data_IF_395587843206
#
_entry.id   IF_395587843206
#
_cell.length_a   1.000
_cell.length_b   1.000
_cell.length_c   1.000
_cell.angle_alpha   90.00
_cell.angle_beta   90.00
_cell.angle_gamma   90.00
#
_symmetry.space_group_name_H-M   'P 1'
#
loop_
_entity.id
_entity.type
_entity.pdbx_description
1 polymer ?
#
# COMPACT_ATOMS: atom_id res chain seq x y z
N UNK A 1 5.14 16.07 18.33
CA UNK A 1 4.96 15.17 17.56
C UNK A 1 4.43 15.18 16.03
N UNK A 2 4.44 14.70 15.11
CA UNK A 2 3.86 14.67 13.61
C UNK A 2 2.24 15.41 13.88
N UNK A 3 1.42 14.31 15.01
CA UNK A 3 0.17 14.72 15.38
C UNK A 3 0.10 16.08 16.01
N UNK A 4 0.80 16.48 16.77
CA UNK A 4 1.05 18.21 17.16
C UNK A 4 1.09 19.28 16.22
N UNK A 5 1.21 18.85 14.60
CA UNK A 5 1.17 19.50 13.19
C UNK A 5 0.24 18.78 12.14
N UNK A 6 -1.16 18.27 12.64
CA UNK A 6 -1.79 17.59 12.00
C UNK A 6 -1.18 16.91 10.77
N UNK A 7 -0.49 15.83 10.97
CA UNK A 7 0.24 15.40 9.60
C UNK A 7 -0.69 14.33 9.65
N UNK A 8 -1.06 14.03 8.59
CA UNK A 8 -2.17 12.19 8.27
C UNK A 8 -1.01 11.74 6.70
N UNK A 9 -0.67 10.67 7.31
CA UNK A 9 0.36 9.84 6.14
C UNK A 9 -0.77 9.47 5.46
N UNK A 10 -1.74 9.41 5.41
CA UNK A 10 -2.90 9.08 4.20
C UNK A 10 -2.74 10.36 3.13
N UNK A 11 -3.06 10.98 3.92
CA UNK A 11 -3.13 12.83 3.06
C UNK A 11 -1.94 13.16 2.40
N UNK A 12 -1.23 13.31 3.24
CA UNK A 12 0.43 13.37 3.05
C UNK A 12 1.06 12.37 1.42
N UNK A 13 0.77 11.40 1.51
CA UNK A 13 0.62 10.47 0.42
C UNK A 13 -0.01 10.76 -0.54
N UNK A 14 -1.17 11.03 -0.30
CA UNK A 14 -2.21 11.57 -1.76
C UNK A 14 -1.52 12.55 -2.45
N UNK A 15 -1.47 13.95 -1.72
CA UNK A 15 -1.15 14.64 -1.79
C UNK A 15 0.50 15.14 -2.51
N UNK A 16 1.44 14.67 -1.59
CA UNK A 16 2.62 14.60 -2.03
C UNK A 16 3.51 13.83 -2.75
N UNK A 17 2.42 12.47 -2.55
CA UNK A 17 2.81 11.25 -2.92
C UNK A 17 3.99 10.64 -2.06
N UNK A 18 4.19 9.24 -2.17
CA UNK A 18 5.49 8.15 -1.37
C UNK A 18 6.29 7.74 -2.35
N UNK A 19 7.41 8.05 -1.67
CA UNK A 19 8.84 7.85 -2.15
C UNK A 19 9.54 6.44 -1.99
N UNK A 20 9.25 6.18 -0.73
CA UNK A 20 9.69 4.99 -0.57
C UNK A 20 9.01 4.11 0.74
N UNK A 21 8.77 3.15 0.80
CA UNK A 21 8.46 2.76 2.47
C UNK A 21 8.82 1.36 2.34
N UNK A 22 9.40 0.73 3.42
CA UNK A 22 9.81 -0.09 4.10
C UNK A 22 8.91 -1.50 4.85
N UNK A 23 9.12 -2.64 4.51
CA UNK A 23 8.44 -3.44 5.45
C UNK A 23 9.21 -3.68 6.35
N UNK A 24 7.97 -4.04 7.57
CA UNK A 24 8.16 -4.03 9.23
C UNK A 24 9.29 -5.05 9.64
N UNK A 25 10.29 -4.20 10.59
CA UNK A 25 11.10 -4.87 11.00
C UNK A 25 11.98 -5.35 10.32
N UNK A 26 12.31 -5.35 8.99
CA UNK A 26 13.60 -5.07 7.73
C UNK A 26 14.83 -4.71 8.26
N UNK A 27 15.71 -5.23 8.61
CA UNK A 27 17.32 -4.65 8.98
C UNK A 27 17.39 -3.85 7.98
N UNK A 28 17.03 -4.11 6.95
CA UNK A 28 18.02 -3.45 5.21
C UNK A 28 16.67 -3.74 4.12
N UNK A 29 16.81 -2.49 3.73
CA UNK A 29 16.21 -3.01 2.27
C UNK A 29 16.08 -1.56 1.31
N UNK A 30 16.20 -2.08 0.21
CA UNK A 30 16.30 -1.41 -1.04
C UNK A 30 14.99 -1.67 -1.88
N UNK A 31 14.49 -0.58 -2.31
CA UNK A 31 13.24 -0.41 -3.03
C UNK A 31 14.31 0.49 -4.85
N UNK A 32 14.05 -0.79 -5.25
CA UNK A 32 15.04 -0.63 -6.72
C UNK A 32 13.57 -0.57 -7.54
N UNK A 33 13.88 0.58 -8.69
CA UNK A 33 12.78 0.66 -10.09
C UNK A 33 13.85 -0.43 -11.47
N UNK A 34 12.84 -0.30 -12.13
CA UNK A 34 13.46 -0.35 -13.58
C UNK A 34 14.39 0.64 -14.23
N UNK A 35 15.54 -0.04 -14.43
CA UNK A 35 16.31 1.00 -15.50
C UNK A 35 15.38 1.99 -15.85
N UNK A 36 15.97 2.96 -15.90
CA UNK A 36 15.35 4.55 -16.45
C UNK A 36 13.62 4.58 -15.85
N UNK A 37 13.26 4.36 -14.59
CA UNK A 37 12.12 4.65 -14.29
C UNK A 37 12.45 5.50 -12.96
N UNK A 38 11.37 6.54 -12.18
CA UNK A 38 11.80 7.60 -11.72
C UNK A 38 10.73 7.99 -10.44
N UNK A 39 10.61 8.58 -9.53
CA UNK A 39 9.56 8.68 -8.31
C UNK A 39 10.55 10.66 -8.61
N UNK A 40 9.47 11.22 -9.11
CA UNK A 40 9.79 12.63 -9.50
C UNK A 40 9.33 13.70 -8.05
N UNK A 41 10.39 14.03 -7.52
CA UNK A 41 10.47 15.00 -6.46
C UNK A 41 9.87 16.82 -6.79
N UNK A 42 9.33 17.14 -6.93
CA UNK A 42 9.30 18.51 -7.66
C UNK A 42 10.05 19.72 -6.22
N UNK A 43 10.46 21.04 -7.40
CA UNK A 43 11.19 22.09 -6.76
C UNK A 43 10.24 22.11 -5.46
N UNK A 44 10.83 22.88 -4.40
CA UNK A 44 10.22 23.22 -3.15
C UNK A 44 9.81 22.21 -2.46
N UNK A 45 9.47 20.79 -2.75
CA UNK A 45 9.09 19.82 -1.71
C UNK A 45 9.63 19.90 -0.45
N UNK A 46 9.08 18.99 0.25
CA UNK A 46 9.82 18.67 1.81
C UNK A 46 9.74 17.34 1.83
N UNK A 47 10.91 16.54 2.01
CA UNK A 47 11.07 14.87 2.50
C UNK A 47 10.38 14.91 3.99
N UNK A 48 9.43 14.38 4.16
CA UNK A 48 8.90 13.83 5.76
C UNK A 48 9.10 12.20 5.42
N UNK A 49 9.79 11.72 7.16
CA UNK A 49 10.04 10.58 6.82
C UNK A 49 9.43 9.94 8.44
N UNK A 50 8.10 9.07 8.10
CA UNK A 50 7.71 8.53 9.45
C UNK A 50 9.14 7.34 9.74
N UNK A 51 8.91 7.05 10.53
CA UNK A 51 9.25 6.23 11.37
C UNK A 51 9.25 5.49 12.57
N UNK A 52 8.83 3.81 12.24
CA UNK A 52 8.15 3.22 13.53
C UNK A 52 8.89 2.31 14.13
N UNK A 53 9.18 2.45 15.73
CA UNK A 53 10.23 2.29 16.49
C UNK A 53 9.67 1.18 17.37
N UNK A 54 10.65 0.06 17.46
CA UNK A 54 9.89 -1.51 18.18
C UNK A 54 11.58 -1.45 19.10
N UNK A 55 11.41 -1.15 20.29
CA UNK A 55 12.45 -1.80 21.27
C UNK A 55 12.44 -2.44 22.25
N UNK A 56 12.54 -3.76 21.72
CA UNK A 56 12.52 -4.84 22.59
C UNK A 56 13.42 -5.48 23.60
N UNK A 57 14.03 -4.24 24.13
CA UNK A 57 15.07 -4.65 25.26
C UNK A 57 14.68 -3.57 26.70
N UNK A 58 15.38 -4.21 27.31
CA UNK A 58 15.27 -3.09 28.50
C UNK A 58 16.02 -2.18 28.42
N UNK A 59 16.78 -1.71 27.70
CA UNK A 59 17.77 -0.74 27.75
C UNK A 59 17.75 0.39 26.39
N UNK A 60 18.21 1.46 26.78
CA UNK A 60 17.74 2.58 25.22
C UNK A 60 19.05 2.40 24.44
N UNK A 61 18.38 2.48 23.39
CA UNK A 61 19.23 2.37 22.13
C UNK A 61 18.96 3.34 21.34
N UNK A 62 20.30 3.53 20.78
CA UNK A 62 20.62 4.95 20.28
C UNK A 62 21.04 4.64 18.60
N UNK A 63 19.92 5.09 17.85
CA UNK A 63 19.77 4.54 16.69
C UNK A 63 19.71 5.88 15.29
N UNK A 64 20.65 5.80 14.24
CA UNK A 64 20.91 6.51 13.49
C UNK A 64 20.48 6.33 12.32
N UNK A 65 18.61 6.14 11.79
CA UNK A 65 18.07 5.39 10.52
C UNK A 65 18.63 6.14 9.64
N UNK A 66 19.03 5.76 8.21
CA UNK A 66 19.51 6.89 7.14
C UNK A 66 18.69 6.11 6.14
N UNK A 67 18.15 7.09 5.26
CA UNK A 67 17.64 6.80 4.05
C UNK A 67 18.54 7.48 2.88
N UNK A 68 19.50 6.70 2.02
CA UNK A 68 19.87 7.30 0.82
C UNK A 68 19.25 7.13 -0.56
N UNK A 69 18.81 8.54 -1.03
CA UNK A 69 18.40 8.28 -2.39
C UNK A 69 18.83 8.28 -3.46
N UNK A 70 18.56 7.28 -4.61
CA UNK A 70 20.31 7.52 -5.74
C UNK A 70 19.25 8.71 -6.84
N UNK A 71 19.51 9.62 -7.56
CA UNK A 71 18.90 10.27 -8.40
C UNK A 71 19.72 9.27 -9.86
N UNK A 72 19.12 9.61 -10.94
CA UNK A 72 19.78 9.85 -12.31
C UNK A 72 19.71 10.68 -13.02
N UNK A 73 20.71 10.77 -14.37
CA UNK A 73 20.48 12.16 -15.41
C UNK A 73 18.94 12.36 -15.80
N UNK A 74 18.13 13.34 -16.22
CA UNK A 74 17.08 13.80 -16.60
C UNK A 74 16.82 13.10 -17.83
N UNK A 75 18.37 12.85 -18.99
CA UNK A 75 18.13 12.41 -19.90
C UNK A 75 18.33 10.60 -20.44
N UNK A 76 18.42 9.98 -18.83
CA UNK A 76 18.20 9.03 -18.67
C UNK A 76 16.70 8.35 -18.35
N UNK A 77 16.02 9.33 -17.72
CA UNK A 77 14.33 9.04 -17.26
C UNK A 77 13.90 8.67 -18.78
N UNK A 78 13.35 7.35 -18.85
CA UNK A 78 12.46 6.59 -19.32
C UNK A 78 10.67 6.74 -18.70
N UNK A 79 10.76 6.55 -17.84
CA UNK A 79 9.73 6.60 -17.32
C UNK A 79 9.05 7.44 -15.79
N UNK A 80 8.35 8.22 -15.60
CA UNK A 80 7.91 9.04 -14.70
C UNK A 80 6.61 7.83 -13.66
N UNK A 81 7.31 8.08 -12.15
CA UNK A 81 6.36 7.00 -11.68
C UNK A 81 5.30 7.54 -10.64
N UNK A 82 4.10 7.41 -10.40
CA UNK A 82 3.11 7.82 -9.61
C UNK A 82 2.83 6.87 -8.73
N UNK A 83 2.44 7.07 -7.43
CA UNK A 83 2.18 6.57 -6.56
C UNK A 83 0.62 6.05 -5.85
N UNK A 84 0.52 4.66 -6.12
CA UNK A 84 -0.64 4.17 -4.99
C UNK A 84 -0.47 3.73 -3.80
N UNK A 85 -1.44 4.81 -2.86
CA UNK A 85 -1.72 4.20 -1.33
C UNK A 85 -3.11 3.67 -0.88
N UNK A 86 -3.00 2.09 -0.83
CA UNK A 86 -4.11 1.80 -0.31
C UNK A 86 -4.14 1.13 1.25
N UNK A 87 -5.12 1.50 1.97
CA UNK A 87 -4.91 0.89 3.77
C UNK A 87 -6.84 0.26 3.39
N UNK A 88 -6.68 -0.55 4.44
CA UNK A 88 -8.02 -0.93 4.88
C UNK A 88 -7.66 -1.22 6.84
N UNK A 89 -8.18 -0.13 7.02
CA UNK A 89 -8.07 0.14 8.98
C UNK A 89 -9.48 -0.32 9.72
N UNK A 90 -10.41 -1.44 8.54
CA UNK A 90 -11.42 -1.71 9.34
C UNK A 90 -10.75 -3.03 9.79
N UNK A 91 -10.15 -3.39 10.69
CA UNK A 91 -9.87 -4.63 10.57
C UNK A 91 -10.59 -5.05 12.65
N UNK A 92 -10.74 -6.29 12.48
CA UNK A 92 -10.95 -6.74 13.55
C UNK A 92 -10.93 -8.27 13.50
N UNK A 93 -9.75 -9.01 13.37
CA UNK A 93 -9.32 -9.91 13.50
C UNK A 93 -10.01 -11.16 14.76
N UNK A 94 -10.47 -12.13 14.68
CA UNK A 94 -11.34 -13.40 15.44
C UNK A 94 -10.15 -14.13 16.34
N UNK A 95 -10.46 -14.12 17.37
CA UNK A 95 -9.05 -15.08 18.15
C UNK A 95 -9.51 -16.33 17.46
N UNK A 96 -8.28 -17.07 17.84
CA UNK A 96 -8.00 -18.21 17.49
C UNK A 96 -8.92 -18.70 15.63
N UNK A 97 -8.55 -17.89 14.88
CA UNK A 97 -9.01 -18.08 13.54
C UNK A 97 -8.16 -17.23 12.45
N UNK A 98 -8.03 -17.47 11.48
CA UNK A 98 -8.03 -17.00 9.97
C UNK A 98 -8.80 -15.73 9.79
N UNK A 99 -8.75 -14.92 9.16
CA UNK A 99 -9.38 -13.98 8.36
C UNK A 99 -8.85 -13.23 7.18
N UNK A 100 -9.61 -12.47 6.06
CA UNK A 100 -9.63 -11.90 5.01
C UNK A 100 -10.39 -10.99 5.16
N UNK A 101 -9.31 -9.35 4.55
CA UNK A 101 -10.08 -8.22 4.68
C UNK A 101 -9.65 -7.83 3.00
N UNK A 102 -10.39 -7.99 2.49
CA UNK A 102 -10.76 -7.34 1.15
C UNK A 102 -11.17 -5.61 0.60
N UNK A 103 -10.68 -4.75 0.09
CA UNK A 103 -10.87 -3.45 -0.85
C UNK A 103 -10.99 -3.41 -1.90
N UNK A 104 -12.16 -2.94 -2.65
CA UNK A 104 -12.00 -2.93 -3.83
C UNK A 104 -11.79 -1.64 -4.45
N UNK A 105 -10.76 -0.92 -4.87
CA UNK A 105 -10.96 0.36 -5.45
C UNK A 105 -11.08 0.90 -6.78
N UNK A 106 -11.98 1.36 -6.93
CA UNK A 106 -11.86 2.22 -8.90
C UNK A 106 -10.99 2.87 -9.34
N UNK A 107 -10.27 2.19 -9.78
CA UNK A 107 -8.87 3.41 -10.57
C UNK A 107 -9.72 3.96 -11.43
N UNK A 108 -10.30 3.44 -12.33
CA UNK A 108 -10.80 4.24 -14.00
C UNK A 108 -11.86 5.34 -13.47
N UNK A 109 -12.03 5.88 -12.53
CA UNK A 109 -12.86 6.95 -12.19
C UNK A 109 -12.31 8.15 -12.96
N UNK A 110 -11.40 8.04 -12.27
CA UNK A 110 -10.65 9.53 -13.24
C UNK A 110 -10.73 9.92 -14.88
N UNK A 111 -10.11 8.22 -15.26
CA UNK A 111 -10.00 8.06 -16.88
C UNK A 111 -11.24 8.14 -17.35
N UNK A 112 -12.50 8.17 -16.70
CA UNK A 112 -13.98 8.26 -17.27
C UNK A 112 -14.28 9.52 -17.15
N UNK A 113 -14.17 10.18 -15.79
CA UNK A 113 -14.86 11.07 -15.34
C UNK A 113 -13.81 12.78 -16.16
N UNK A 114 -12.66 12.60 -16.03
CA UNK A 114 -11.85 13.71 -16.48
C UNK A 114 -10.86 13.42 -17.50
N UNK A 115 -10.39 12.53 -18.02
CA UNK A 115 -9.81 12.04 -18.99
C UNK A 115 -10.76 11.90 -20.54
N UNK A 116 -11.66 11.45 -20.13
CA UNK A 116 -13.01 10.72 -21.30
C UNK A 116 -11.79 9.50 -22.01
N UNK A 117 -11.44 9.19 -21.42
CA UNK A 117 -10.31 8.14 -22.20
C UNK A 117 -10.12 6.61 -21.54
N UNK A 118 -9.73 5.26 -21.62
CA UNK A 118 -9.85 3.98 -21.20
C UNK A 118 -8.71 4.52 -20.16
N UNK A 119 -8.29 3.41 -19.12
CA UNK A 119 -7.24 3.11 -18.63
C UNK A 119 -5.93 2.67 -19.49
N UNK A 120 -5.19 3.27 -19.19
CA UNK A 120 -3.93 2.61 -20.18
C UNK A 120 -2.61 2.86 -19.28
N UNK A 121 -2.35 2.80 -18.06
CA UNK A 121 -1.32 2.95 -17.71
C UNK A 121 -0.88 1.25 -16.77
N UNK A 122 0.16 1.34 -16.15
CA UNK A 122 1.13 0.03 -15.88
C UNK A 122 1.37 0.05 -14.59
N UNK A 123 1.74 -1.11 -13.77
CA UNK A 123 2.44 -1.06 -12.96
C UNK A 123 3.54 -1.70 -12.35
N UNK A 124 4.47 -0.84 -11.84
CA UNK A 124 5.96 -1.20 -12.27
C UNK A 124 6.82 -1.72 -10.63
N UNK A 125 6.19 -1.91 -9.64
CA UNK A 125 6.84 -1.88 -8.74
C UNK A 125 5.40 -2.14 -7.43
N UNK A 126 5.35 -3.16 -6.47
CA UNK A 126 4.30 -3.51 -5.55
C UNK A 126 4.98 -3.41 -4.18
N UNK A 127 4.70 -3.24 -2.58
CA UNK A 127 4.89 -3.17 -1.87
C UNK A 127 3.97 -3.76 -0.84
N UNK A 128 3.64 -4.94 0.03
CA UNK A 128 2.84 -5.07 0.92
C UNK A 128 3.19 -4.48 2.14
N UNK A 129 2.26 -3.89 3.17
CA UNK A 129 2.80 -4.16 4.15
C UNK A 129 1.91 -4.58 5.24
N UNK A 130 1.99 -5.21 6.63
CA UNK A 130 1.36 -5.61 7.63
C UNK A 130 2.47 -6.07 8.33
N UNK A 131 1.62 -6.73 9.96
CA UNK A 131 2.65 -6.73 11.08
C UNK A 131 2.45 -8.11 10.94
N UNK A 132 2.93 -8.66 12.63
CA UNK A 132 3.21 -10.05 12.75
C UNK A 132 2.19 -11.19 12.68
N UNK A 133 0.74 -11.22 12.61
CA UNK A 133 0.12 -11.94 12.31
C UNK A 133 -0.60 -11.62 10.79
N UNK A 134 -0.04 -11.00 9.97
CA UNK A 134 0.08 -11.10 8.50
C UNK A 134 0.76 -12.35 7.79
N UNK A 135 -0.54 -13.44 7.01
CA UNK A 135 0.07 -14.65 6.39
C UNK A 135 0.05 -14.23 4.68
N UNK A 136 -0.51 -13.04 4.12
CA UNK A 136 0.12 -12.78 3.10
C UNK A 136 -0.90 -11.38 2.86
N UNK A 137 -0.45 -10.91 1.10
CA UNK A 137 -1.55 -9.89 0.66
C UNK A 137 -1.17 -10.03 -1.03
N UNK A 138 -2.52 -9.75 -1.07
CA UNK A 138 -3.08 -10.25 -2.95
C UNK A 138 -3.55 -8.86 -3.63
N UNK A 139 -2.79 -8.46 -4.87
CA UNK A 139 -2.96 -7.46 -5.41
C UNK A 139 -3.88 -8.47 -6.57
N UNK A 140 -5.33 -8.12 -6.84
CA UNK A 140 -5.83 -7.91 -8.41
C UNK A 140 -6.23 -7.01 -8.75
N UNK A 141 -6.15 -7.19 -10.38
CA UNK A 141 -6.76 -6.16 -10.98
C UNK A 141 -8.39 -6.89 -11.58
N UNK A 142 -9.63 -6.25 -11.44
CA UNK A 142 -10.16 -6.30 -11.87
C UNK A 142 -11.46 -5.77 -13.06
N UNK A 143 -11.73 -6.66 -13.92
CA UNK A 143 -12.65 -6.42 -14.62
C UNK A 143 -14.15 -6.25 -15.12
N UNK A 144 -14.25 -5.06 -15.84
CA UNK A 144 -15.71 -4.57 -16.25
C UNK A 144 -16.70 -6.04 -15.47
N UNK A 145 -16.22 -7.20 -16.17
CA UNK A 145 -16.99 -8.19 -15.63
C UNK A 145 -16.97 -8.86 -14.46
N UNK A 146 -16.15 -8.57 -13.81
CA UNK A 146 -15.44 -8.95 -12.76
C UNK A 146 -15.02 -10.25 -12.78
N UNK A 147 -14.55 -10.44 -13.57
CA UNK A 147 -13.22 -11.10 -14.01
C UNK A 147 -11.92 -10.69 -12.83
N UNK A 148 -10.90 -11.53 -12.57
CA UNK A 148 -9.55 -11.06 -11.63
C UNK A 148 -8.28 -11.55 -12.03
N UNK A 149 -7.24 -10.27 -12.51
CA UNK A 149 -6.35 -11.06 -12.61
C UNK A 149 -4.75 -10.87 -11.58
N UNK A 150 -4.09 -11.61 -11.39
CA UNK A 150 -3.23 -11.02 -10.09
C UNK A 150 -1.77 -10.50 -10.64
N UNK A 151 -2.09 -9.58 -9.84
CA UNK A 151 -1.24 -8.28 -10.11
C UNK A 151 -0.10 -8.39 -9.94
N UNK A 152 -0.04 -8.66 -8.09
CA UNK A 152 1.30 -9.25 -6.93
C UNK A 152 0.36 -9.71 -5.68
N UNK A 153 1.24 -10.83 -5.32
CA UNK A 153 1.00 -11.41 -4.29
C UNK A 153 2.60 -11.75 -3.46
N UNK A 154 2.32 -11.62 -2.04
CA UNK A 154 3.47 -12.09 -1.16
C UNK A 154 2.35 -12.91 0.18
N UNK A 155 3.56 -13.95 0.39
CA UNK A 155 3.32 -14.52 1.70
C UNK A 155 4.75 -14.64 2.88
N UNK A 156 5.30 -13.62 2.28
CA UNK A 156 6.67 -13.31 3.17
C UNK A 156 6.09 -12.54 4.56
N UNK A 157 7.25 -13.13 5.80
CA UNK A 157 6.91 -12.86 7.31
C UNK A 157 7.09 -11.37 7.34
N UNK A 158 6.84 -11.09 8.76
CA UNK A 158 7.69 -10.00 9.24
C UNK A 158 9.40 -10.15 9.30
N UNK A 159 9.97 -9.51 8.96
CA UNK A 159 11.24 -8.99 8.72
C UNK A 159 11.88 -9.33 7.56
N UNK A 160 10.95 -9.81 6.77
CA UNK A 160 11.46 -10.39 5.07
C UNK A 160 11.14 -8.48 4.54
N UNK A 161 11.72 -8.63 3.24
CA UNK A 161 11.24 -7.83 2.13
C UNK A 161 10.15 -8.15 1.83
N UNK A 162 8.95 -7.17 1.46
CA UNK A 162 7.45 -7.61 1.33
C UNK A 162 7.17 -6.85 -0.33
N UNK A 163 8.16 -5.93 -0.56
CA UNK A 163 8.17 -5.32 -1.77
C UNK A 163 9.23 -5.33 -3.05
N UNK A 164 8.94 -5.23 -4.44
CA UNK A 164 9.72 -5.56 -5.27
C UNK A 164 9.32 -5.05 -6.54
N UNK A 165 9.82 -5.01 -7.51
CA UNK A 165 9.49 -4.77 -9.12
C UNK A 165 8.22 -5.97 -9.88
N UNK A 166 7.55 -5.48 -10.86
CA UNK A 166 6.22 -6.47 -11.19
C UNK A 166 7.05 -6.55 -12.90
N UNK A 167 7.65 -7.34 -13.00
CA UNK A 167 8.60 -7.98 -14.46
C UNK A 167 7.83 -9.13 -14.65
N UNK A 168 6.82 -9.11 -16.31
CA UNK A 168 6.95 -7.67 -16.47
C UNK A 168 5.62 -6.56 -15.66
N UNK A 169 6.19 -4.93 -16.44
CA UNK A 169 4.83 -4.20 -15.39
C UNK A 169 3.50 -4.82 -16.15
N UNK A 170 2.61 -4.75 -15.27
CA UNK A 170 0.87 -5.44 -14.84
C UNK A 170 0.32 -3.78 -15.86
N UNK A 171 -0.19 -4.52 -17.13
CA UNK A 171 -1.02 -3.65 -18.18
C UNK A 171 -2.33 -3.61 -17.38
N UNK A 172 -2.81 -1.91 -16.95
CA UNK A 172 -4.07 -2.51 -16.72
C UNK A 172 -5.27 -1.90 -17.96
N UNK A 173 -4.93 -2.19 -18.81
CA UNK A 173 -5.45 -2.12 -20.07
C UNK A 173 -7.08 -3.04 -19.81
N UNK A 174 -8.18 -2.32 -19.92
CA UNK A 174 -9.54 -3.51 -19.92
C UNK A 174 -9.85 -3.47 -18.80
N UNK A 175 -8.88 -2.70 -17.79
CA UNK A 175 -9.60 -3.69 -16.25
C UNK A 175 -9.95 -2.12 -15.99
N UNK A 176 -10.63 -2.22 -14.37
CA UNK A 176 -11.27 -0.68 -13.56
C UNK A 176 -10.68 -0.98 -12.38
N UNK A 177 -10.73 -1.68 -11.30
CA UNK A 177 -10.66 -1.82 -10.31
C UNK A 177 -9.22 -2.57 -9.62
N UNK A 178 -8.88 -2.23 -8.96
CA UNK A 178 -7.61 -3.39 -7.83
C UNK A 178 -8.26 -3.54 -6.91
N UNK A 179 -8.09 -4.86 -6.40
CA UNK A 179 -8.75 -5.62 -5.21
C UNK A 179 -7.61 -5.45 -4.51
N UNK A 180 -7.35 -5.49 -3.28
CA UNK A 180 -6.41 -5.42 -2.29
C UNK A 180 -7.12 -6.30 -1.30
N UNK A 181 -6.36 -7.68 -0.83
CA UNK A 181 -6.80 -8.40 0.19
C UNK A 181 -5.42 -9.06 1.22
N UNK A 182 -5.91 -8.56 2.42
CA UNK A 182 -5.00 -8.72 3.58
C UNK A 182 -5.14 -10.33 4.20
N UNK A 183 -4.43 -11.19 4.44
CA UNK A 183 -4.61 -12.64 5.40
C UNK A 183 -4.14 -12.76 6.22
N UNK A 184 -4.80 -12.88 7.59
CA UNK A 184 -4.29 -13.06 8.96
C UNK A 184 -4.47 -14.43 9.30
N UNK A 185 -3.48 -14.78 10.33
CA UNK A 185 -3.75 -15.41 11.48
C UNK A 185 -3.76 -14.95 12.83
N UNK A 186 -4.84 -14.95 13.78
CA UNK A 186 -4.78 -14.60 15.19
C UNK A 186 -4.37 -15.44 16.19
N UNK A 187 -3.98 -16.24 16.41
CA UNK A 187 -3.36 -17.06 17.68
C UNK A 187 -3.97 -16.73 18.95
N UNK A 188 -4.00 -15.52 19.25
CA UNK A 188 -4.64 -14.95 20.38
C UNK A 188 -5.63 -15.02 20.96
N UNK A 189 -6.06 -15.05 22.26
CA UNK A 189 -7.89 -14.83 22.79
C UNK A 189 -8.55 -13.74 22.58
N UNK A 190 -7.71 -13.00 22.36
CA UNK A 190 -8.79 -11.51 22.48
C UNK A 190 -8.69 -10.72 20.29
N UNK A 191 -9.25 -9.91 20.25
CA UNK A 191 -9.32 -9.29 18.90
C UNK A 191 -8.36 -8.72 18.68
N UNK A 192 -7.96 -8.29 17.65
CA UNK A 192 -6.92 -7.19 17.22
C UNK A 192 -7.58 -6.77 16.22
N UNK A 193 -6.96 -5.51 16.34
CA UNK A 193 -7.44 -4.14 15.53
C UNK A 193 -6.62 -3.88 14.53
N UNK A 194 -6.76 -2.95 14.11
CA UNK A 194 -5.86 -1.89 13.09
C UNK A 194 -4.83 -1.28 14.21
N UNK A 195 -3.66 -0.54 13.92
CA UNK A 195 -2.76 -0.05 14.52
C UNK A 195 -1.34 -0.22 14.45
N UNK A 196 -0.46 0.44 15.29
CA UNK A 196 0.65 -0.36 15.93
C UNK A 196 1.04 -0.68 17.34
N UNK A 197 1.69 -1.36 17.38
CA UNK A 197 2.66 -2.25 18.46
C UNK A 197 2.05 -3.67 18.44
N UNK A 198 0.90 -3.82 19.20
CA UNK A 198 0.63 -5.52 19.18
C UNK A 198 -1.06 -5.34 18.60
N UNK A 199 -0.85 -4.27 17.33
CA UNK A 199 -2.15 -4.33 16.43
C UNK A 199 -1.48 -4.73 15.61
N UNK A 200 -2.73 -4.94 14.10
CA UNK A 200 -1.79 -5.21 12.61
C UNK A 200 -2.55 -3.95 11.69
N UNK A 201 -1.42 -4.12 10.22
CA UNK A 201 -2.06 -3.21 9.59
C UNK A 201 -2.26 -4.35 7.78
N UNK A 202 -2.49 -3.25 7.69
CA UNK A 202 -3.17 -4.10 5.61
C UNK A 202 -2.91 -2.88 4.86
N UNK A 203 -1.54 -2.58 4.60
CA UNK A 203 -1.63 -1.84 3.85
C UNK A 203 -0.91 -1.90 2.08
N UNK A 204 -1.02 -1.83 1.15
CA UNK A 204 -0.56 -1.67 -0.24
C UNK A 204 0.17 -0.34 -0.68
N UNK A 205 0.97 -0.39 -0.83
CA UNK A 205 1.73 0.60 -2.05
C UNK A 205 2.53 0.34 -3.58
N UNK A 206 1.91 0.90 -4.28
CA UNK A 206 2.19 0.77 -5.79
C UNK A 206 2.99 1.97 -6.76
N UNK A 207 3.85 1.80 -7.25
CA UNK A 207 4.42 2.34 -8.23
C UNK A 207 4.02 2.51 -9.97
N UNK A 208 3.14 3.34 -11.00
CA UNK A 208 2.65 3.04 -12.02
C UNK A 208 3.04 4.34 -12.38
N UNK A 209 2.96 3.99 -14.22
CA UNK A 209 3.17 4.84 -14.94
C UNK A 209 1.81 5.91 -14.98
N UNK A 210 1.22 5.91 -14.53
CA UNK A 210 -0.14 7.10 -14.43
C UNK A 210 0.37 8.09 -13.97
N UNK A 211 -0.30 9.35 -14.54
CA UNK A 211 -0.47 10.95 -14.14
C UNK A 211 -1.13 11.39 -13.40
N UNK A 212 -1.56 9.76 -12.30
CA UNK A 212 -2.43 10.65 -11.50
C UNK A 212 -1.78 9.27 -9.76
N UNK A 213 -1.67 10.04 -8.81
CA UNK A 213 -1.40 9.47 -7.47
C UNK A 213 -2.87 8.85 -7.08
N UNK A 214 -2.76 8.04 -6.55
CA UNK A 214 -4.42 7.33 -6.07
C UNK A 214 -4.00 6.58 -4.28
N UNK A 215 -5.21 7.52 -3.69
CA UNK A 215 -4.90 7.00 -2.13
C UNK A 215 -6.27 6.66 -1.61
N UNK A 216 -6.51 5.52 -0.24
CA UNK A 216 -7.95 5.44 -0.79
C UNK A 216 -7.79 4.32 -0.01
N UNK A 217 -8.92 3.16 0.36
CA UNK A 217 -9.26 2.19 0.82
C UNK A 217 -10.26 2.68 1.94
N UNK A 218 -10.68 1.61 3.00
CA UNK A 218 -11.51 1.52 4.30
C UNK A 218 -10.15 2.66 5.12
N UNK A 219 -10.75 3.70 5.40
CA UNK A 219 -9.68 4.75 6.31
C UNK A 219 -10.66 4.84 7.88
N UNK A 220 -11.48 4.55 7.79
CA UNK A 220 -12.19 4.55 9.87
C UNK A 220 -11.91 3.27 10.00
N UNK A 221 -11.39 3.03 11.40
CA UNK A 221 -10.93 2.15 12.12
C UNK A 221 -12.43 1.46 12.62
N UNK A 222 -14.04 1.22 12.03
CA UNK A 222 -14.61 0.99 12.46
C UNK A 222 -14.96 -0.84 12.16
N UNK A 223 -14.99 -1.62 12.67
CA UNK A 223 -14.99 -3.09 12.12
C UNK A 223 -16.32 -3.36 11.36
N UNK A 224 -15.80 -4.49 10.24
CA UNK A 224 -16.91 -4.54 9.29
C UNK A 224 -18.10 -5.17 9.92
N UNK A 225 -19.22 -4.96 9.84
CA UNK A 225 -20.52 -6.08 9.97
C UNK A 225 -20.47 -7.26 9.42
N UNK A 226 -20.08 -7.20 8.17
CA UNK A 226 -20.76 -7.34 6.82
C UNK A 226 -19.96 -9.02 7.00
N UNK A 227 -19.27 -10.06 7.75
CA UNK A 227 -18.53 -11.02 7.80
C UNK A 227 -19.28 -12.50 7.00
N UNK A 228 -18.53 -12.83 6.39
CA UNK A 228 -19.33 -14.11 5.77
C UNK A 228 -17.69 -14.95 6.15
N UNK A 229 -18.45 -16.73 7.05
CA UNK A 229 -17.58 -17.34 7.18
C UNK A 229 -17.69 -18.65 5.79
N UNK A 230 -16.49 -18.58 5.68
CA UNK A 230 -15.88 -20.10 5.19
C UNK A 230 -14.80 -20.89 5.65
N UNK A 231 -15.35 -21.78 5.85
CA UNK A 231 -14.17 -22.85 6.70
C UNK A 231 -14.38 -22.20 8.41
N UNK A 232 -12.98 -22.38 8.41
CA UNK A 232 -11.88 -21.23 9.77
C UNK A 232 -11.63 -20.22 9.23
N UNK A 233 -12.10 -19.68 8.17
CA UNK A 233 -11.47 -18.50 7.54
C UNK A 233 -13.01 -17.28 7.41
N UNK A 234 -12.99 -16.00 8.61
CA UNK A 234 -13.49 -15.02 8.52
C UNK A 234 -13.00 -14.02 7.06
N UNK A 235 -14.19 -13.72 6.40
CA UNK A 235 -13.71 -12.82 5.01
C UNK A 235 -14.67 -11.87 5.51
N UNK A 236 -14.09 -10.85 5.10
CA UNK A 236 -14.80 -9.38 4.78
C UNK A 236 -14.19 -8.69 3.57
N UNK A 237 -15.27 -7.70 2.85
CA UNK A 237 -15.11 -7.12 1.35
C UNK A 237 -15.91 -5.58 1.93
N UNK A 238 -15.27 -4.88 2.03
CA UNK A 238 -15.11 -3.26 2.21
C UNK A 238 -15.43 -2.41 0.62
N UNK A 239 -16.16 -1.68 0.26
CA UNK A 239 -16.12 -0.20 -0.75
C UNK A 239 -14.88 0.38 -0.56
N UNK A 240 -14.01 0.72 -1.47
CA UNK A 240 -12.86 1.87 -1.00
C UNK A 240 -13.33 2.90 -1.12
N UNK A 241 -13.16 4.06 -0.28
CA UNK A 241 -12.82 5.57 -0.21
C UNK A 241 -11.50 5.91 -1.18
N UNK A 242 -11.94 6.47 -2.52
CA UNK A 242 -10.26 6.44 -3.51
C UNK A 242 -10.26 8.35 -3.61
N UNK A 243 -9.40 8.76 -3.66
CA UNK A 243 -8.77 10.29 -3.64
C UNK A 243 -7.76 9.60 -5.11
N UNK A 244 -7.58 11.24 -5.55
CA UNK A 244 -6.61 10.99 -7.17
C UNK A 244 -5.87 11.98 -7.32
N UNK A 245 -5.24 12.68 -7.42
CA UNK A 245 -4.47 13.45 -7.68
C UNK A 245 -3.35 13.79 -8.80
N UNK A 246 -3.24 14.62 -9.74
CA UNK A 246 -2.43 14.45 -10.52
C UNK A 246 -0.88 14.84 -10.03
N UNK A 247 0.14 13.79 -10.85
CA UNK A 247 1.32 13.62 -9.79
C UNK A 247 2.15 14.47 -10.44
N UNK A 248 2.08 15.47 -11.45
CA UNK A 248 2.72 16.38 -11.74
C UNK A 248 2.90 17.56 -11.39
N UNK A 249 1.16 18.01 -10.37
CA UNK A 249 1.00 19.02 -9.76
C UNK A 249 1.44 19.10 -8.63
N UNK A 250 2.23 18.96 -7.98
CA UNK A 250 3.17 18.85 -6.64
C UNK A 250 4.22 20.46 -6.73
#
# INVERSE_FOLDING_TARGET
NCDDRLFDQGVAAIFGGVIFAQSTQAPHEVQAFPEGHVVRVPPRSKLVAQIHLLNPTDRPLDLEPNIKLTKIPDDEVTVRLAGISFQNAALALPPNMSSKFSVECDVNQEHVESLKRPIDFKIHYALAHYHELGTGLTIEAVKPSGEADIVYTTKTQVGDVMGGPIAPAFDMTGYQKLRMSCEFYNPRSQVVGWGIGDQEMCVFLAFTDSTWNFGGGVLDEVPPENEMRVGNTMTYSNDCFLISNDADRG
#
